data_IF_263187290128
#
_entry.id   IF_263187290128
#
_cell.length_a   1.000
_cell.length_b   1.000
_cell.length_c   1.000
_cell.angle_alpha   90.00
_cell.angle_beta   90.00
_cell.angle_gamma   90.00
#
_symmetry.space_group_name_H-M   'P 1'
#
loop_
_entity.id
_entity.type
_entity.pdbx_description
1 polymer ?
#
# COMPACT_ATOMS: atom_id res chain seq x y z
N UNK A 1 6.73 -5.72 45.69
CA UNK A 1 6.32 -6.48 44.56
C UNK A 1 5.29 -5.99 43.99
N UNK A 2 5.30 -5.28 43.12
CA UNK A 2 4.10 -4.10 42.37
C UNK A 2 4.42 -5.48 40.97
N UNK A 3 3.12 -6.25 40.60
CA UNK A 3 2.78 -7.17 39.82
C UNK A 3 2.38 -5.95 38.63
N UNK A 4 3.42 -5.32 37.96
CA UNK A 4 2.71 -5.24 36.63
C UNK A 4 1.78 -6.08 36.03
N UNK A 5 0.67 -6.23 35.73
CA UNK A 5 0.00 -7.21 34.83
C UNK A 5 -0.05 -6.43 33.08
N UNK A 6 0.93 -6.78 32.71
CA UNK A 6 1.15 -6.55 31.31
C UNK A 6 0.31 -7.49 30.77
N UNK A 7 -1.29 -7.02 30.44
CA UNK A 7 -2.08 -7.29 30.07
C UNK A 7 -1.43 -7.42 27.83
N UNK A 8 -1.15 -8.35 27.79
CA UNK A 8 -0.64 -8.68 26.22
C UNK A 8 -1.71 -9.27 25.86
N UNK A 9 -2.17 -8.34 24.59
CA UNK A 9 -3.48 -8.60 23.71
C UNK A 9 -3.00 -9.93 23.40
N UNK A 10 -4.51 -10.67 23.14
CA UNK A 10 -4.35 -11.97 22.32
C UNK A 10 -3.96 -11.59 20.62
N UNK A 11 -3.09 -12.57 20.52
CA UNK A 11 -2.97 -12.39 19.09
C UNK A 11 -4.06 -12.36 18.15
N UNK A 12 -4.10 -11.58 16.90
CA UNK A 12 -5.50 -11.50 15.65
C UNK A 12 -4.79 -11.93 14.42
N UNK A 13 -4.58 -12.95 13.79
CA UNK A 13 -4.35 -12.59 12.54
C UNK A 13 -4.82 -11.82 11.69
N UNK A 14 -4.48 -11.60 10.72
CA UNK A 14 -4.92 -10.61 9.33
C UNK A 14 -5.84 -11.65 8.45
N UNK A 15 -6.82 -10.31 8.60
CA UNK A 15 -8.18 -11.37 8.18
C UNK A 15 -8.98 -11.17 6.99
N UNK A 16 -7.81 -10.07 6.18
CA UNK A 16 -8.11 -9.18 4.87
C UNK A 16 -6.89 -8.93 3.98
N UNK A 17 -7.22 -9.16 2.88
CA UNK A 17 -5.93 -8.80 1.81
C UNK A 17 -5.15 -7.14 2.42
N UNK A 18 -5.71 -5.82 3.17
CA UNK A 18 -4.90 -5.28 3.27
C UNK A 18 -4.53 -5.59 4.62
N UNK A 19 -5.34 -5.54 5.31
CA UNK A 19 -4.80 -6.64 6.95
C UNK A 19 -3.41 -7.36 6.70
N UNK A 20 -3.25 -8.01 5.78
CA UNK A 20 -2.44 -8.86 5.23
C UNK A 20 -0.85 -8.09 4.79
N UNK A 21 -1.35 -7.21 3.68
CA UNK A 21 0.00 -6.68 3.00
C UNK A 21 0.40 -6.08 3.93
N UNK A 22 -0.20 -4.89 5.56
CA UNK A 22 0.03 -4.11 6.38
C UNK A 22 1.13 -5.29 7.11
N UNK A 23 0.45 -5.94 7.68
CA UNK A 23 0.84 -7.09 8.76
C UNK A 23 2.98 -7.16 8.06
N UNK A 24 2.62 -7.60 7.13
CA UNK A 24 3.97 -7.96 5.91
C UNK A 24 5.16 -6.81 5.83
N UNK A 25 4.18 -5.59 5.46
CA UNK A 25 5.01 -4.47 5.62
C UNK A 25 5.91 -4.17 6.86
N UNK A 26 5.15 -4.01 8.10
CA UNK A 26 5.47 -4.27 9.30
C UNK A 26 6.39 -5.01 9.51
N UNK A 27 6.12 -6.67 9.35
CA UNK A 27 7.50 -7.43 9.42
C UNK A 27 8.50 -7.29 8.86
N UNK A 28 8.56 -6.99 7.75
CA UNK A 28 9.41 -6.32 7.04
C UNK A 28 10.47 -5.22 7.69
N UNK A 29 10.12 -3.88 8.03
CA UNK A 29 10.67 -3.08 8.48
C UNK A 29 10.94 -3.05 10.19
N UNK A 30 10.42 -3.83 11.15
CA UNK A 30 10.32 -4.33 12.13
C UNK A 30 11.50 -5.59 12.58
N UNK A 31 11.31 -6.56 11.30
CA UNK A 31 12.07 -7.61 11.70
C UNK A 31 11.15 -8.54 11.99
N UNK A 32 10.10 -8.62 12.32
CA UNK A 32 9.16 -9.11 13.05
C UNK A 32 8.64 -10.36 12.02
N UNK A 33 8.22 -11.37 12.71
CA UNK A 33 7.34 -12.76 11.58
C UNK A 33 5.97 -12.41 11.98
N UNK A 34 5.29 -12.41 13.14
CA UNK A 34 4.03 -12.48 13.93
C UNK A 34 3.73 -10.65 14.10
N UNK A 35 2.92 -9.89 13.34
CA UNK A 35 2.83 -9.35 14.10
C UNK A 35 0.75 -9.10 14.09
N UNK A 36 0.22 -8.78 15.05
CA UNK A 36 -1.25 -8.90 15.31
C UNK A 36 -1.72 -7.75 14.90
N UNK A 37 -3.09 -7.73 14.17
CA UNK A 37 -3.74 -6.78 13.67
C UNK A 37 -4.19 -5.47 14.38
N UNK A 38 -3.97 -5.59 15.75
CA UNK A 38 -4.57 -4.79 16.81
C UNK A 38 -3.01 -4.41 17.83
N UNK A 39 -2.02 -4.86 17.04
CA UNK A 39 -0.48 -4.52 17.69
C UNK A 39 -0.10 -3.06 16.94
N UNK A 40 0.01 -2.14 17.95
CA UNK A 40 0.75 -0.79 17.81
C UNK A 40 2.21 -0.72 17.13
N UNK A 41 2.21 -0.30 16.44
CA UNK A 41 3.63 -0.16 15.60
C UNK A 41 5.06 0.48 16.34
N UNK A 42 4.69 1.00 17.49
CA UNK A 42 5.35 1.62 18.23
C UNK A 42 4.90 1.06 19.49
N UNK A 43 4.83 -0.30 19.85
CA UNK A 43 4.73 -0.79 20.53
C UNK A 43 5.73 -2.19 20.40
N UNK A 44 5.97 -2.00 18.39
CA UNK A 44 6.58 -3.14 18.64
C UNK A 44 8.34 -2.81 18.05
N UNK A 45 8.42 -1.57 18.64
CA UNK A 45 9.61 -0.89 18.62
C UNK A 45 9.81 0.48 17.41
N UNK A 46 8.88 0.37 16.34
CA UNK A 46 8.51 1.33 15.15
C UNK A 46 8.61 2.75 15.94
N UNK A 47 9.87 3.86 15.43
CA UNK A 47 10.34 4.55 16.01
C UNK A 47 10.04 5.38 14.46
N UNK A 48 10.32 7.00 14.34
CA UNK A 48 9.79 7.88 13.65
C UNK A 48 10.51 7.98 12.49
N UNK A 49 11.63 7.27 12.25
CA UNK A 49 12.31 7.14 10.59
C UNK A 49 11.52 5.94 10.09
N UNK A 50 10.93 4.52 10.60
CA UNK A 50 10.34 3.19 10.53
C UNK A 50 8.49 4.09 9.89
N UNK A 51 8.26 5.00 10.77
CA UNK A 51 6.64 5.61 10.38
C UNK A 51 6.99 6.32 8.98
N UNK A 52 7.93 7.15 8.80
CA UNK A 52 8.12 7.48 7.69
C UNK A 52 8.12 6.32 6.68
N UNK A 53 8.83 5.73 6.65
CA UNK A 53 9.30 4.72 5.84
C UNK A 53 7.92 3.74 5.55
N UNK A 54 7.19 3.23 6.43
CA UNK A 54 5.73 2.77 6.47
C UNK A 54 4.94 3.62 5.79
N UNK A 55 4.65 4.69 6.05
CA UNK A 55 4.09 6.04 5.16
C UNK A 55 4.39 5.95 3.37
N UNK A 56 5.71 5.92 3.59
CA UNK A 56 5.88 5.82 1.58
C UNK A 56 5.59 4.79 1.45
N UNK A 57 5.81 3.54 1.84
CA UNK A 57 5.45 2.38 1.03
C UNK A 57 3.55 1.86 1.06
N UNK A 58 3.00 2.49 2.10
CA UNK A 58 1.28 2.19 1.89
C UNK A 58 1.12 3.24 0.85
N UNK A 59 1.89 4.32 0.46
CA UNK A 59 1.50 5.89 -0.14
C UNK A 59 1.61 4.99 -1.65
N UNK A 60 3.06 4.20 -1.76
CA UNK A 60 3.38 3.55 -3.13
C UNK A 60 1.98 2.63 -3.47
N UNK A 61 1.56 1.86 -2.24
CA UNK A 61 0.74 0.56 -2.41
C UNK A 61 -0.58 1.36 -3.21
N UNK A 62 -1.22 1.84 -1.72
CA UNK A 62 -2.76 2.05 -1.79
C UNK A 62 -2.75 3.40 -2.90
N UNK A 63 -1.57 3.73 -3.08
CA UNK A 63 -1.75 5.16 -3.86
C UNK A 63 -2.69 6.53 -3.64
N UNK A 64 -2.33 6.37 -2.14
CA UNK A 64 -2.94 7.26 -1.63
C UNK A 64 -1.69 8.02 -0.82
N UNK A 65 -1.78 9.49 -0.47
CA UNK A 65 -1.01 10.43 0.53
C UNK A 65 -0.98 9.81 1.72
N UNK A 66 -0.13 8.96 2.70
CA UNK A 66 -0.01 8.60 3.65
C UNK A 66 1.08 9.54 4.53
N UNK A 67 0.33 10.48 5.51
CA UNK A 67 1.22 11.10 6.07
C UNK A 67 1.76 10.70 7.17
N UNK A 68 3.47 10.75 7.61
CA UNK A 68 4.16 10.09 8.86
C UNK A 68 2.76 10.10 10.20
N UNK A 69 2.58 11.27 10.29
CA UNK A 69 1.84 11.49 11.15
C UNK A 69 0.37 10.43 11.60
N UNK A 70 -0.09 10.43 10.10
CA UNK A 70 -1.42 9.28 10.50
C UNK A 70 -1.22 7.84 10.95
N UNK A 71 0.42 7.70 10.70
CA UNK A 71 0.84 6.10 10.80
C UNK A 71 1.05 6.29 12.47
N UNK A 72 1.63 7.05 12.68
CA UNK A 72 1.70 7.38 14.33
C UNK A 72 0.26 7.61 15.20
N UNK A 73 -0.49 8.49 14.50
CA UNK A 73 -2.12 8.56 15.25
C UNK A 73 -2.84 6.92 15.09
N UNK A 74 -2.57 6.36 13.90
CA UNK A 74 -3.42 5.03 13.92
C UNK A 74 -2.15 4.26 13.96
N UNK A 75 -1.79 3.76 15.06
CA UNK A 75 -0.67 2.69 14.94
C UNK A 75 -0.56 1.40 14.68
N UNK A 76 -2.22 1.14 14.59
CA UNK A 76 -2.28 -0.65 14.67
C UNK A 76 -2.78 -0.70 13.11
N UNK A 77 -2.68 -1.99 12.49
CA UNK A 77 -2.82 -2.16 11.20
C UNK A 77 -4.42 -2.15 11.08
N UNK A 78 -5.74 -2.73 12.18
CA UNK A 78 -7.05 -1.85 11.91
C UNK A 78 -7.43 -0.42 11.38
N UNK A 79 -6.53 -0.02 11.73
CA UNK A 79 -6.81 1.77 12.06
C UNK A 79 -6.18 1.85 10.75
N UNK A 80 -4.89 1.88 10.61
CA UNK A 80 -4.42 2.08 9.36
C UNK A 80 -5.17 1.82 7.84
N UNK A 81 -5.90 0.68 8.28
CA UNK A 81 -6.67 0.19 7.07
C UNK A 81 -8.20 1.20 6.97
N UNK A 82 -8.30 1.51 8.11
CA UNK A 82 -9.34 2.74 8.22
C UNK A 82 -8.94 4.14 7.53
N UNK A 83 -8.07 4.14 7.98
CA UNK A 83 -7.33 5.45 7.74
C UNK A 83 -7.52 5.23 5.92
N UNK A 84 -7.04 4.30 5.55
CA UNK A 84 -6.89 4.20 4.39
C UNK A 84 -8.48 3.99 3.17
N UNK A 85 -9.41 3.56 4.04
CA UNK A 85 -10.49 3.04 3.84
C UNK A 85 -11.35 4.49 3.59
N UNK A 86 -10.96 5.32 4.42
CA UNK A 86 -11.60 7.27 4.87
C UNK A 86 -11.23 7.83 3.24
N UNK A 87 -10.47 7.32 2.83
CA UNK A 87 -9.83 8.46 1.70
C UNK A 87 -9.81 7.83 0.14
N UNK A 88 -9.72 6.12 0.55
CA UNK A 88 -10.86 5.64 -0.48
C UNK A 88 -12.17 5.51 -0.94
N UNK A 89 -13.05 5.95 0.19
CA UNK A 89 -14.10 5.72 0.67
C UNK A 89 -15.04 4.21 0.88
N UNK A 90 -14.39 2.96 1.32
CA UNK A 90 -14.67 2.17 1.68
C UNK A 90 -13.66 1.06 2.02
N UNK A 91 -13.57 0.10 2.98
CA UNK A 91 -12.39 -0.80 3.28
C UNK A 91 -12.39 -1.92 2.47
N UNK A 92 -13.88 -2.37 1.29
CA UNK A 92 -13.74 -2.98 0.46
C UNK A 92 -12.78 -2.70 -0.78
N UNK A 93 -12.66 -1.28 -1.30
CA UNK A 93 -12.02 -1.07 -2.25
C UNK A 93 -10.56 -1.12 -1.85
N UNK A 94 -10.16 -1.23 -0.30
CA UNK A 94 -8.99 -0.76 -0.01
C UNK A 94 -8.24 -2.28 -0.23
N UNK A 95 -9.02 -3.28 0.22
CA UNK A 95 -8.93 -5.09 -0.07
C UNK A 95 -8.52 -5.46 -1.15
N UNK A 96 -9.57 -4.46 -2.40
CA UNK A 96 -9.30 -4.76 -3.65
C UNK A 96 -8.02 -4.57 -4.32
N UNK A 97 -7.52 -2.98 -3.51
CA UNK A 97 -6.14 -2.85 -4.07
C UNK A 97 -5.01 -3.38 -3.32
N UNK A 98 -4.85 -4.29 -2.23
CA UNK A 98 -4.01 -4.83 -1.90
C UNK A 98 -3.82 -6.06 -2.35
N UNK A 99 -5.41 -7.09 -2.54
CA UNK A 99 -5.55 -8.17 -3.36
C UNK A 99 -4.81 -8.21 -4.35
N UNK A 100 -5.03 -7.16 -5.39
CA UNK A 100 -4.00 -6.45 -6.37
C UNK A 100 -2.84 -6.13 -6.68
N UNK A 101 -2.24 -5.81 -5.57
CA UNK A 101 -0.98 -5.54 -5.27
C UNK A 101 -0.05 -6.76 -5.05
N UNK A 102 -0.99 -7.50 -4.30
CA UNK A 102 -0.44 -8.72 -3.56
C UNK A 102 -0.22 -9.58 -5.15
N UNK A 103 -1.15 -9.61 -5.72
CA UNK A 103 -1.37 -10.77 -6.96
C UNK A 103 -0.13 -10.53 -7.59
N UNK A 104 0.30 -9.02 -8.05
CA UNK A 104 0.89 -8.32 -8.85
C UNK A 104 2.48 -8.74 -8.81
N UNK A 105 2.58 -8.82 -7.23
CA UNK A 105 4.05 -8.83 -6.57
C UNK A 105 4.62 -9.89 -6.82
N UNK A 106 3.77 -11.08 -6.49
CA UNK A 106 3.84 -12.53 -7.42
C UNK A 106 4.32 -13.48 -8.24
N UNK A 107 3.47 -11.99 -9.21
CA UNK A 107 4.18 -12.31 -10.81
C UNK A 107 5.77 -12.17 -11.05
N UNK A 108 6.15 -13.43 -11.85
CA UNK A 108 7.68 -13.32 -12.36
C UNK A 108 7.46 -12.26 -13.60
N UNK A 109 8.90 -11.54 -13.94
CA UNK A 109 8.64 -10.52 -14.75
C UNK A 109 8.50 -10.61 -16.02
N UNK A 110 7.92 -12.18 -16.38
CA UNK A 110 8.23 -13.05 -17.71
C UNK A 110 6.18 -12.91 -17.84
N UNK A 111 5.75 -13.14 -17.05
CA UNK A 111 4.57 -13.15 -16.76
C UNK A 111 4.05 -11.59 -16.52
N UNK A 112 4.22 -10.54 -15.89
CA UNK A 112 3.78 -9.39 -15.81
C UNK A 112 4.17 -8.60 -17.60
N UNK A 113 5.34 -9.16 -18.00
CA UNK A 113 5.76 -8.73 -19.41
C UNK A 113 4.67 -9.25 -20.41
N UNK A 114 4.32 -10.55 -20.11
CA UNK A 114 2.94 -10.95 -21.06
C UNK A 114 1.89 -10.58 -20.74
N UNK A 115 1.10 -10.29 -19.88
CA UNK A 115 0.16 -9.45 -19.12
C UNK A 115 0.44 -7.87 -19.90
N UNK A 116 1.30 -7.19 -19.64
CA UNK A 116 1.82 -6.18 -20.31
C UNK A 116 1.71 -6.01 -21.96
N UNK A 117 1.97 -6.91 -22.54
CA UNK A 117 2.02 -7.14 -23.67
C UNK A 117 0.64 -7.89 -24.44
N UNK A 118 -0.36 -8.01 -23.44
CA UNK A 118 -1.57 -8.42 -24.13
C UNK A 118 -2.51 -7.62 -23.93
N UNK A 119 -2.51 -6.41 -22.96
CA UNK A 119 -3.04 -5.08 -22.69
C UNK A 119 -2.81 -4.47 -24.09
N UNK A 120 -1.61 -3.84 -24.42
CA UNK A 120 -0.53 -3.21 -25.14
C UNK A 120 0.34 -3.92 -26.07
N UNK A 121 -0.84 -3.93 -27.85
CA UNK A 121 -0.59 -4.11 -29.08
C UNK A 121 0.70 -3.22 -29.26
N UNK A 122 2.02 -3.68 -28.56
CA UNK A 122 3.44 -2.52 -29.15
C UNK A 122 3.74 -1.43 -29.65
N UNK A 123 2.83 -0.12 -30.00
CA UNK A 123 2.62 0.60 -30.98
C UNK A 123 3.38 1.64 -30.84
N UNK A 124 4.64 2.28 -29.76
CA UNK A 124 5.11 3.35 -29.74
C UNK A 124 6.38 3.15 -29.25
N UNK A 125 6.86 2.17 -28.32
CA UNK A 125 7.82 1.85 -27.18
C UNK A 125 8.91 1.77 -27.64
N UNK A 126 9.40 0.97 -29.44
CA UNK A 126 10.52 0.79 -29.19
C UNK A 126 11.11 1.70 -30.29
N UNK A 127 10.65 2.80 -30.78
CA UNK A 127 11.31 3.59 -31.89
C UNK A 127 12.17 4.78 -31.25
N UNK A 128 12.15 4.47 -30.12
CA UNK A 128 12.97 5.22 -29.15
C UNK A 128 14.66 4.67 -28.68
N UNK A 129 15.05 3.17 -29.20
CA UNK A 129 16.19 2.64 -29.38
C UNK A 129 16.86 2.45 -27.72
N UNK A 130 16.66 2.12 -26.85
CA UNK A 130 17.26 1.83 -25.41
C UNK A 130 17.61 0.15 -25.37
N UNK A 131 18.52 0.31 -25.17
CA UNK A 131 19.29 -1.31 -25.43
C UNK A 131 18.86 -2.09 -23.95
N UNK A 132 18.41 -3.74 -24.54
CA UNK A 132 17.70 -4.22 -23.35
C UNK A 132 18.24 -5.02 -21.93
N UNK A 133 19.35 -5.13 -22.07
CA UNK A 133 20.40 -5.29 -20.83
C UNK A 133 21.10 -4.36 -19.47
N UNK A 134 20.52 -3.03 -19.61
CA UNK A 134 20.93 -2.21 -18.88
C UNK A 134 19.59 -1.82 -18.04
N UNK A 135 18.49 -2.26 -17.58
CA UNK A 135 17.40 -2.47 -17.38
C UNK A 135 17.26 -3.01 -16.14
N UNK A 136 17.75 -2.89 -14.84
CA UNK A 136 17.41 -3.91 -13.56
C UNK A 136 17.36 -3.01 -12.67
N UNK A 137 15.70 -3.86 -11.50
CA UNK A 137 14.97 -3.16 -10.44
C UNK A 137 13.82 -1.99 -10.84
N UNK A 138 14.82 -0.75 -11.75
CA UNK A 138 13.26 0.06 -11.81
C UNK A 138 12.71 -0.52 -12.66
N UNK A 139 12.61 -1.15 -14.12
CA UNK A 139 11.55 -1.41 -15.17
C UNK A 139 10.57 -2.71 -14.31
N UNK A 140 11.22 -3.75 -13.13
CA UNK A 140 10.09 -4.33 -12.77
C UNK A 140 8.86 -3.41 -11.95
N UNK A 141 9.84 -2.22 -11.23
CA UNK A 141 8.89 -1.35 -10.39
C UNK A 141 7.67 -0.68 -11.13
N UNK A 142 8.15 -0.10 -12.38
CA UNK A 142 7.55 0.57 -13.22
C UNK A 142 6.28 -0.39 -14.11
N UNK A 143 6.93 -1.26 -14.41
CA UNK A 143 6.07 -2.49 -14.88
C UNK A 143 4.75 -2.64 -13.92
N UNK A 144 4.94 -3.13 -12.54
CA UNK A 144 4.31 -3.59 -11.44
C UNK A 144 3.30 -2.21 -11.08
N UNK A 145 3.40 -1.16 -10.99
CA UNK A 145 3.00 0.26 -10.90
C UNK A 145 2.38 0.05 -12.40
N UNK A 146 2.46 -0.23 -13.06
CA UNK A 146 1.56 0.13 -14.53
C UNK A 146 0.13 -1.12 -14.64
N UNK A 147 0.48 -2.35 -14.07
CA UNK A 147 -0.39 -3.63 -14.00
C UNK A 147 -1.34 -3.13 -12.84
N UNK A 148 -0.92 -2.64 -11.62
CA UNK A 148 -1.56 -2.00 -10.62
C UNK A 148 -3.02 -1.63 -11.14
N UNK A 149 -2.21 0.16 -11.70
CA UNK A 149 -3.23 0.44 -12.44
C UNK A 149 -3.99 0.09 -13.21
N UNK A 150 -3.35 -0.68 -14.36
CA UNK A 150 -4.29 -1.01 -15.18
C UNK A 150 -5.55 -2.43 -14.72
N UNK A 151 -5.24 -3.34 -13.60
CA UNK A 151 -6.13 -4.02 -13.00
C UNK A 151 -7.00 -3.22 -12.37
N UNK A 152 -6.70 -1.70 -11.45
CA UNK A 152 -7.45 -1.32 -10.62
C UNK A 152 -8.37 -0.65 -11.78
N UNK A 153 -8.08 0.17 -12.96
CA UNK A 153 -9.01 0.61 -14.06
C UNK A 153 -10.15 -0.39 -13.98
N UNK A 154 -9.44 -1.98 -14.80
CA UNK A 154 -10.75 -2.97 -15.21
C UNK A 154 -11.87 -3.16 -13.67
N UNK A 155 -11.20 -2.92 -12.80
CA UNK A 155 -12.39 -3.24 -11.33
C UNK A 155 -13.40 -1.76 -11.48
N UNK A 156 -12.99 -0.89 -12.25
CA UNK A 156 -13.67 0.46 -11.77
C UNK A 156 -12.92 1.63 -11.11
N UNK A 157 -11.83 0.95 -10.61
CA UNK A 157 -10.78 2.08 -9.53
C UNK A 157 -10.36 2.75 -10.07
N UNK A 158 -10.55 4.35 -10.00
CA UNK A 158 -9.96 5.31 -11.11
C UNK A 158 -8.94 5.74 -9.96
N UNK A 159 -7.51 6.66 -10.47
CA UNK A 159 -6.42 7.27 -9.94
C UNK A 159 -7.49 8.89 -9.43
N UNK A 160 -7.90 9.26 -10.50
CA UNK A 160 -8.51 10.50 -10.55
C UNK A 160 -10.09 10.39 -9.31
N UNK A 161 -10.66 9.28 -8.98
CA UNK A 161 -11.42 9.05 -8.00
C UNK A 161 -10.92 9.63 -6.72
N UNK A 162 -9.68 9.55 -6.66
CA UNK A 162 -8.90 10.23 -5.08
C UNK A 162 -8.46 11.28 -5.50
N UNK A 163 -8.28 12.51 -6.68
CA UNK A 163 -8.13 13.55 -6.54
C UNK A 163 -9.14 14.58 -6.43
N UNK A 164 -10.49 14.04 -6.51
CA UNK A 164 -12.09 14.56 -6.24
C UNK A 164 -12.25 14.12 -4.99
N UNK A 165 -11.40 13.67 -3.95
CA UNK A 165 -12.01 13.39 -2.70
C UNK A 165 -11.09 14.04 -1.96
N UNK A 166 -9.92 14.43 -2.51
CA UNK A 166 -8.75 15.17 -1.66
C UNK A 166 -8.77 16.84 -1.32
N UNK A 167 -10.16 17.08 -2.63
CA UNK A 167 -10.13 18.68 -3.29
C UNK A 167 -11.61 19.12 -1.74
N UNK A 168 -11.61 18.58 -1.01
CA UNK A 168 -13.05 18.79 -0.32
C UNK A 168 -12.48 19.91 1.19
N UNK A 169 -11.58 20.75 1.04
CA UNK A 169 -11.16 21.65 2.02
C UNK A 169 -10.41 22.35 1.49
N UNK A 170 -10.98 23.98 0.48
CA UNK A 170 -10.99 24.79 0.77
C UNK A 170 -11.94 25.80 0.71
N UNK A 171 -13.00 26.28 1.19
CA UNK A 171 -13.47 27.69 0.78
C UNK A 171 -14.38 28.15 2.43
N UNK A 172 -13.81 29.14 3.15
CA UNK A 172 -13.53 30.27 4.17
C UNK A 172 -15.25 30.60 3.82
N UNK A 173 -15.39 31.06 4.97
CA UNK A 173 -15.33 32.81 5.00
C UNK A 173 -14.66 33.33 6.30
N UNK A 174 -14.22 34.14 5.57
CA UNK A 174 -13.37 35.75 7.19
C UNK A 174 -14.61 36.37 7.21
N UNK A 175 -15.23 36.54 8.33
CA UNK A 175 -16.18 37.46 8.76
C UNK A 175 -15.86 37.81 10.31
#
# INVERSE_FOLDING_TARGET
MSQSNEKKQPFAPPRTPAEELITEIYGSLLGIEDVSVFDSFCDLGGGADHATNLAVRLSEVFRVEVAPSEVIAAPTVDRLVTTLARKWGGREIVDEIAWTFMQVDQLSDLEADSMLRSEADYELAIEHGAGRSEWSGIEASVKRRRLVELLLEKTGITLEMRESLAGGESELPDS
#
